data_IF_189179113603
#
_entry.id   IF_189179113603
#
_cell.length_a   1.000
_cell.length_b   1.000
_cell.length_c   1.000
_cell.angle_alpha   90.00
_cell.angle_beta   90.00
_cell.angle_gamma   90.00
#
_symmetry.space_group_name_H-M   'P 1'
#
loop_
_entity.id
_entity.type
_entity.pdbx_description
1 polymer ?
#
# COMPACT_ATOMS: atom_id res chain seq x y z
N UNK A 1 -24.33 4.86 -0.68
CA UNK A 1 -23.59 5.54 -1.58
C UNK A 1 -22.60 3.99 -2.46
N UNK A 2 -22.65 3.34 -1.49
CA UNK A 2 -21.60 2.66 -2.80
C UNK A 2 -22.60 1.49 -3.70
N UNK A 3 -22.47 0.96 -4.61
CA UNK A 3 -23.41 0.31 -5.75
C UNK A 3 -24.67 1.48 -6.15
N UNK A 4 -24.96 2.34 -5.70
CA UNK A 4 -26.08 3.40 -5.45
C UNK A 4 -26.33 4.26 -7.42
N UNK A 5 -27.34 3.52 -8.35
CA UNK A 5 -26.88 4.00 -9.39
C UNK A 5 -27.80 5.83 -9.40
N UNK A 6 -27.95 6.35 -8.48
CA UNK A 6 -28.43 7.27 -7.83
C UNK A 6 -27.55 8.57 -8.01
N UNK A 7 -26.29 8.12 -7.90
CA UNK A 7 -24.83 8.80 -7.52
C UNK A 7 -24.12 9.32 -8.54
N UNK A 8 -24.49 8.74 -9.95
CA UNK A 8 -24.29 8.38 -11.10
C UNK A 8 -22.93 7.64 -11.52
N UNK A 9 -21.71 7.91 -11.95
CA UNK A 9 -20.25 7.13 -12.14
C UNK A 9 -19.77 7.37 -10.65
N UNK A 10 -20.17 8.15 -10.14
CA UNK A 10 -19.36 8.25 -8.69
C UNK A 10 -19.77 6.75 -7.44
N UNK A 11 -21.18 7.00 -7.63
CA UNK A 11 -21.32 5.46 -6.89
C UNK A 11 -21.50 4.22 -7.55
N UNK A 12 -21.21 3.81 -8.65
CA UNK A 12 -21.07 2.90 -9.50
C UNK A 12 -19.81 2.44 -9.97
N UNK A 13 -18.93 3.42 -9.80
CA UNK A 13 -17.63 3.12 -10.45
C UNK A 13 -16.42 3.40 -9.30
N UNK A 14 -16.33 4.98 -8.75
CA UNK A 14 -15.44 5.50 -8.09
C UNK A 14 -15.27 4.93 -6.80
N UNK A 15 -16.60 4.48 -6.05
CA UNK A 15 -16.92 4.18 -4.44
C UNK A 15 -16.43 2.67 -4.98
N UNK A 16 -17.02 1.60 -6.02
CA UNK A 16 -16.76 0.34 -5.61
C UNK A 16 -14.70 0.45 -6.26
N UNK A 17 -14.45 0.84 -6.67
CA UNK A 17 -13.05 0.84 -7.13
C UNK A 17 -12.10 1.02 -5.78
N UNK A 18 -12.73 2.49 -4.93
CA UNK A 18 -11.84 3.08 -3.97
C UNK A 18 -11.83 1.69 -2.63
N UNK A 19 -13.02 1.12 -2.78
CA UNK A 19 -12.96 -0.08 -2.03
C UNK A 19 -12.54 -1.16 -1.90
N UNK A 20 -12.43 -1.29 -3.48
CA UNK A 20 -11.71 -2.77 -4.08
C UNK A 20 -10.15 -2.43 -3.57
N UNK A 21 -9.27 -0.94 -4.35
CA UNK A 21 -8.35 -0.64 -4.54
C UNK A 21 -7.55 -0.85 -2.76
N UNK A 22 -8.66 -0.01 -1.65
CA UNK A 22 -7.70 0.22 -0.36
C UNK A 22 -8.08 -0.99 0.61
N UNK A 23 -9.46 -1.88 0.31
CA UNK A 23 -10.00 -2.96 1.66
C UNK A 23 -9.80 -3.87 1.04
N UNK A 24 -9.33 -4.27 -0.20
CA UNK A 24 -8.92 -5.97 -0.32
C UNK A 24 -7.19 -5.96 -0.12
N UNK A 25 -6.16 -5.33 -0.57
CA UNK A 25 -4.95 -5.11 -0.37
C UNK A 25 -4.65 -5.81 0.92
N UNK A 26 -5.00 -4.94 1.88
CA UNK A 26 -4.52 -5.37 3.40
C UNK A 26 -5.06 -7.17 3.76
N UNK A 27 -5.84 -7.26 3.66
CA UNK A 27 -6.16 -8.51 3.48
C UNK A 27 -5.31 -9.32 2.60
N UNK A 28 -5.31 -9.39 1.33
CA UNK A 28 -4.72 -10.15 0.81
C UNK A 28 -3.14 -10.21 1.59
N UNK A 29 -2.64 -9.07 2.00
CA UNK A 29 -0.93 -9.32 1.67
C UNK A 29 -0.70 -10.00 3.41
N UNK A 30 -2.26 -9.82 4.06
CA UNK A 30 -2.33 -10.68 5.45
C UNK A 30 -2.41 -12.33 5.39
N UNK A 31 -3.23 -12.74 4.42
CA UNK A 31 -3.54 -14.11 3.89
C UNK A 31 -1.71 -14.42 3.58
N UNK A 32 -1.41 -13.88 2.14
CA UNK A 32 -0.07 -14.55 1.75
C UNK A 32 1.29 -14.31 2.82
N UNK A 33 1.07 -13.30 4.16
CA UNK A 33 2.05 -13.67 5.22
C UNK A 33 1.85 -15.09 5.60
N UNK A 34 0.22 -15.09 6.18
CA UNK A 34 0.20 -17.08 6.82
C UNK A 34 0.54 -17.90 5.75
N UNK A 35 0.27 -17.25 4.26
CA UNK A 35 0.38 -19.41 3.54
C UNK A 35 1.76 -19.24 3.32
N UNK A 36 3.02 -17.83 3.62
CA UNK A 36 4.34 -18.66 3.19
C UNK A 36 4.50 -18.84 4.82
N UNK A 37 4.02 -18.96 6.01
CA UNK A 37 3.97 -19.62 7.47
C UNK A 37 3.74 -20.77 7.15
N UNK A 38 2.21 -21.00 6.91
CA UNK A 38 2.42 -22.29 6.94
C UNK A 38 2.52 -23.46 5.74
N UNK A 39 3.39 -22.63 5.01
CA UNK A 39 4.29 -23.23 3.88
C UNK A 39 5.83 -23.95 4.65
N UNK A 40 5.86 -22.85 5.00
CA UNK A 40 7.19 -22.99 5.95
C UNK A 40 6.62 -24.62 7.05
N UNK A 41 5.65 -24.32 7.17
CA UNK A 41 5.62 -25.37 8.63
C UNK A 41 5.12 -26.80 7.74
N UNK A 42 4.56 -27.01 6.99
CA UNK A 42 4.17 -27.79 6.30
C UNK A 42 5.43 -28.45 5.32
N UNK A 43 6.38 -28.11 5.28
CA UNK A 43 7.94 -27.78 4.41
C UNK A 43 7.51 -28.23 3.12
N UNK A 44 6.31 -27.62 2.60
CA UNK A 44 6.45 -27.60 1.29
C UNK A 44 7.16 -26.33 0.53
N UNK A 45 7.40 -25.33 1.10
CA UNK A 45 7.93 -24.32 1.26
C UNK A 45 9.56 -24.60 1.40
N UNK A 46 10.64 -24.88 0.64
CA UNK A 46 11.91 -24.76 1.31
C UNK A 46 12.04 -23.15 1.42
N UNK A 47 13.23 -22.97 2.02
CA UNK A 47 13.78 -21.47 2.48
C UNK A 47 14.29 -21.06 0.90
N UNK A 48 15.01 -21.56 -0.17
CA UNK A 48 15.44 -21.22 -0.90
C UNK A 48 14.08 -20.63 -1.98
N UNK A 49 13.17 -21.23 -2.07
CA UNK A 49 11.90 -20.80 -2.88
C UNK A 49 11.55 -19.37 -2.44
N UNK A 50 11.45 -19.25 -1.31
CA UNK A 50 10.71 -18.21 -0.21
C UNK A 50 11.94 -17.07 -0.74
N UNK A 51 12.96 -17.04 -0.81
CA UNK A 51 14.04 -16.46 -1.62
C UNK A 51 14.02 -15.68 -2.57
N UNK A 52 13.82 -17.17 -3.65
CA UNK A 52 13.40 -16.47 -4.76
C UNK A 52 12.38 -15.47 -4.72
N UNK A 53 11.26 -16.38 -4.65
CA UNK A 53 10.37 -15.49 -4.67
C UNK A 53 10.38 -13.98 -3.78
N UNK A 54 11.28 -13.78 -2.81
CA UNK A 54 11.60 -12.76 -2.66
C UNK A 54 11.90 -11.51 -3.38
N UNK A 55 13.02 -12.03 -4.16
CA UNK A 55 13.92 -11.21 -4.70
C UNK A 55 13.11 -10.99 -6.25
N UNK A 56 11.95 -11.70 -6.58
CA UNK A 56 11.02 -11.24 -7.56
C UNK A 56 10.63 -10.49 -7.39
N UNK A 57 9.37 -10.57 -5.93
CA UNK A 57 8.78 -9.33 -5.54
C UNK A 57 9.14 -8.24 -5.78
N UNK A 58 10.74 -8.21 -4.51
CA UNK A 58 11.48 -6.99 -4.62
C UNK A 58 11.81 -6.19 -5.97
N UNK A 59 12.25 -6.77 -6.94
CA UNK A 59 12.88 -6.50 -8.31
C UNK A 59 11.45 -6.01 -9.15
N UNK A 60 10.36 -6.58 -9.10
CA UNK A 60 8.77 -6.21 -9.29
C UNK A 60 8.73 -4.61 -8.91
N UNK A 61 8.73 -4.58 -7.48
CA UNK A 61 8.50 -3.07 -6.49
C UNK A 61 9.49 -2.45 -7.15
N UNK A 62 10.84 -2.60 -7.49
CA UNK A 62 11.48 -1.66 -7.76
C UNK A 62 11.10 -0.86 -9.35
N UNK A 63 10.73 -1.76 -9.93
CA UNK A 63 10.15 -1.38 -11.65
C UNK A 63 9.39 -1.03 -10.90
N UNK A 64 8.31 -1.15 -10.32
CA UNK A 64 7.32 -0.57 -10.55
C UNK A 64 7.25 1.27 -9.69
N UNK A 65 8.36 1.25 -8.71
CA UNK A 65 8.64 2.49 -8.01
C UNK A 65 9.19 3.30 -9.40
N UNK A 66 10.01 2.39 -10.17
CA UNK A 66 10.51 3.60 -11.31
C UNK A 66 9.71 3.93 -12.21
N UNK A 67 8.43 3.31 -12.56
CA UNK A 67 7.39 3.51 -13.58
C UNK A 67 6.59 4.94 -13.21
N UNK A 68 6.57 4.91 -11.69
CA UNK A 68 5.94 5.70 -11.03
C UNK A 68 6.74 7.34 -10.71
N UNK A 69 7.93 6.97 -11.18
CA UNK A 69 8.90 8.32 -10.77
C UNK A 69 8.99 8.54 -12.08
N UNK A 70 9.43 7.67 -13.33
CA UNK A 70 9.13 7.98 -14.71
C UNK A 70 7.36 9.27 -15.17
N UNK A 71 6.67 8.51 -14.38
CA UNK A 71 5.17 9.43 -14.82
C UNK A 71 5.26 10.68 -14.16
N UNK A 72 6.09 10.72 -12.79
CA UNK A 72 6.23 12.37 -12.16
C UNK A 72 6.56 13.00 -13.20
N UNK A 73 7.86 13.06 -13.85
CA UNK A 73 8.79 13.18 -14.68
C UNK A 73 8.36 13.64 -16.08
N UNK A 74 7.35 13.01 -16.69
CA UNK A 74 6.13 13.14 -18.27
C UNK A 74 5.18 13.66 -17.66
N UNK A 75 4.34 13.30 -16.99
CA UNK A 75 3.12 13.90 -16.86
C UNK A 75 3.13 15.32 -16.19
N UNK A 76 3.78 15.38 -14.88
CA UNK A 76 3.19 16.63 -13.97
C UNK A 76 4.76 17.70 -14.24
N UNK A 77 5.46 16.94 -15.22
CA UNK A 77 6.73 18.30 -15.74
C UNK A 77 7.48 18.36 -14.69
N UNK A 78 7.60 17.97 -13.71
CA UNK A 78 8.73 18.32 -12.55
C UNK A 78 10.36 18.72 -13.04
N UNK A 79 11.05 19.54 -12.92
CA UNK A 79 12.38 19.48 -13.38
C UNK A 79 12.85 19.31 -12.34
N UNK A 80 13.15 17.80 -11.89
CA UNK A 80 13.28 17.41 -10.04
C UNK A 80 14.95 17.44 -11.17
N UNK A 81 15.54 17.93 -10.20
CA UNK A 81 17.31 17.44 -10.56
C UNK A 81 18.04 16.04 -10.36
N UNK A 82 18.63 15.64 -10.95
CA UNK A 82 19.04 14.08 -11.24
C UNK A 82 19.96 13.37 -10.16
N UNK A 83 20.15 14.38 -8.79
CA UNK A 83 20.47 14.11 -7.38
C UNK A 83 19.01 13.66 -6.50
N UNK A 84 18.02 13.93 -7.11
CA UNK A 84 16.98 14.38 -5.69
C UNK A 84 16.30 12.97 -6.71
N UNK A 85 16.73 12.50 -8.13
CA UNK A 85 15.31 11.28 -8.48
C UNK A 85 16.77 10.05 -7.73
N UNK A 86 17.60 9.82 -7.67
CA UNK A 86 18.11 8.85 -7.62
C UNK A 86 18.17 8.56 -6.07
N UNK A 87 17.80 9.85 -5.27
CA UNK A 87 17.94 9.80 -3.47
C UNK A 87 16.54 8.98 -3.44
N UNK A 88 15.51 9.69 -4.56
CA UNK A 88 13.73 9.03 -4.13
C UNK A 88 13.96 7.33 -4.28
N UNK A 89 14.41 7.05 -5.40
CA UNK A 89 14.85 5.72 -5.77
C UNK A 89 14.83 4.71 -4.63
N UNK A 90 16.30 5.02 -4.43
CA UNK A 90 17.38 4.50 -2.90
C UNK A 90 16.20 4.46 -1.63
N UNK A 91 15.48 4.94 -1.58
CA UNK A 91 14.80 5.56 -0.28
C UNK A 91 13.52 4.45 -0.72
N UNK A 92 12.92 4.72 -1.61
CA UNK A 92 11.56 3.24 -2.72
C UNK A 92 12.12 2.42 -2.03
N UNK A 93 13.44 1.74 -2.11
CA UNK A 93 14.06 0.51 -2.05
C UNK A 93 13.69 -0.33 -0.57
N UNK A 94 14.17 0.58 0.18
CA UNK A 94 14.38 0.56 1.82
C UNK A 94 12.54 0.68 2.30
N UNK A 95 11.59 1.39 1.60
CA UNK A 95 10.50 1.72 1.86
C UNK A 95 9.89 0.27 1.60
N UNK A 96 9.87 -0.73 0.89
CA UNK A 96 9.10 -2.16 0.90
C UNK A 96 9.89 -2.87 1.91
N UNK A 97 11.06 -2.54 2.89
CA UNK A 97 11.25 -3.54 3.44
C UNK A 97 10.54 -3.70 5.07
N UNK A 98 10.32 -2.51 5.07
CA UNK A 98 9.94 -1.64 6.71
C UNK A 98 8.66 -0.95 6.87
N UNK A 99 8.40 -0.20 5.41
CA UNK A 99 7.69 1.00 5.73
C UNK A 99 6.10 -0.23 5.49
N UNK A 100 5.94 -0.91 4.64
CA UNK A 100 5.18 -1.55 3.85
C UNK A 100 4.26 -2.54 4.98
N UNK A 101 5.06 -2.97 6.02
CA UNK A 101 4.78 -4.09 6.99
C UNK A 101 4.05 -3.05 7.84
N UNK A 102 4.53 -1.83 8.51
CA UNK A 102 4.06 -1.00 9.59
C UNK A 102 2.33 -0.50 8.81
N UNK A 103 2.50 -0.07 7.46
CA UNK A 103 1.21 0.45 6.57
C UNK A 103 0.35 -0.39 6.52
N UNK A 104 0.90 -2.23 6.51
CA UNK A 104 -0.15 -2.87 6.61
C UNK A 104 -0.99 -3.10 7.92
N UNK A 105 -0.08 -2.99 9.20
CA UNK A 105 -1.02 -2.46 10.21
C UNK A 105 -2.14 -1.52 10.66
N UNK A 106 -1.50 -0.25 9.96
CA UNK A 106 -1.96 0.99 10.48
C UNK A 106 -3.39 0.61 9.12
N UNK A 107 -3.67 0.03 7.92
CA UNK A 107 -4.50 0.16 6.87
C UNK A 107 -5.56 -0.92 7.67
N UNK A 108 -4.99 -2.35 8.25
CA UNK A 108 -5.95 -3.36 8.99
C UNK A 108 -6.66 -2.77 10.21
N UNK A 109 -6.00 -1.75 11.00
CA UNK A 109 -6.63 -1.38 12.17
C UNK A 109 -7.55 -0.27 11.91
N UNK A 110 -6.88 0.58 10.52
CA UNK A 110 -8.32 1.71 9.95
C UNK A 110 -9.82 1.02 9.45
N UNK A 111 -9.70 -0.21 8.75
CA UNK A 111 -10.51 -0.97 8.31
C UNK A 111 -11.46 -1.35 9.19
N UNK A 112 -10.86 -2.38 10.32
CA UNK A 112 -11.41 -2.48 11.59
C UNK A 112 -12.22 -1.44 12.41
N UNK A 113 -11.17 -0.32 12.45
CA UNK A 113 -11.80 0.95 13.49
C UNK A 113 -12.73 1.45 12.26
N UNK A 114 -13.29 1.22 11.15
CA UNK A 114 -14.14 1.84 10.58
C UNK A 114 -15.69 0.68 10.83
N UNK A 115 -15.09 -0.87 10.87
CA UNK A 115 -16.64 -1.44 11.33
C UNK A 115 -17.07 -1.25 12.81
N UNK A 116 -16.12 -0.60 13.81
CA UNK A 116 -16.24 -0.14 14.79
C UNK A 116 -17.31 0.55 15.17
N UNK A 117 -17.68 1.68 14.33
CA UNK A 117 -18.98 2.64 14.15
C UNK A 117 -18.48 3.79 15.38
N UNK A 118 -17.37 3.83 16.07
CA UNK A 118 -16.41 5.02 16.92
C UNK A 118 -15.74 6.11 16.18
N UNK A 119 -16.83 6.84 15.65
CA UNK A 119 -16.79 7.88 15.07
C UNK A 119 -16.45 9.23 15.90
N UNK A 120 -15.67 8.49 16.54
CA UNK A 120 -14.71 9.43 17.79
C UNK A 120 -13.33 10.23 16.72
N UNK A 121 -13.42 11.90 16.34
CA UNK A 121 -13.09 12.09 15.53
C UNK A 121 -11.61 12.65 16.97
N UNK A 122 -10.53 12.35 16.86
CA UNK A 122 -9.52 12.68 18.45
C UNK A 122 -9.73 14.34 18.23
N UNK A 123 -9.56 14.45 19.56
CA UNK A 123 -9.97 15.83 20.16
C UNK A 123 -8.87 16.42 19.20
N UNK A 124 -9.23 17.76 18.01
CA UNK A 124 -8.18 18.62 17.95
C UNK A 124 -8.08 19.23 18.67
N UNK A 125 -6.97 19.32 19.33
CA UNK A 125 -6.32 20.66 20.08
C UNK A 125 -5.06 22.12 18.94
N UNK A 126 -6.22 22.35 18.72
CA UNK A 126 -5.37 23.50 17.79
C UNK A 126 -4.73 24.62 18.97
N UNK A 127 -3.70 24.11 19.03
CA UNK A 127 -2.75 25.42 19.55
C UNK A 127 -2.69 26.48 18.38
N UNK A 128 -3.15 27.83 19.08
CA UNK A 128 -3.06 28.58 18.10
C UNK A 128 -1.36 29.23 17.91
N UNK A 129 -1.29 29.82 16.41
CA UNK A 129 0.69 29.92 16.70
C UNK A 129 0.64 31.32 17.50
N UNK A 130 1.60 31.37 18.43
CA UNK A 130 2.49 32.21 18.98
C UNK A 130 3.82 32.88 18.35
#
# INVERSE_FOLDING_TARGET
MFLNPRYGVVGLFAIPFCFFSEVIPPFLEFIGYLVIGLGLYTKVLTPQMILYFFLVTWVYSAVHSFVGLAMEHFVVGSKLKYHHFFFKLFVSLFENIFYRQINLIYKITGVFKSFTKKREWGEMKRRGFK
#
